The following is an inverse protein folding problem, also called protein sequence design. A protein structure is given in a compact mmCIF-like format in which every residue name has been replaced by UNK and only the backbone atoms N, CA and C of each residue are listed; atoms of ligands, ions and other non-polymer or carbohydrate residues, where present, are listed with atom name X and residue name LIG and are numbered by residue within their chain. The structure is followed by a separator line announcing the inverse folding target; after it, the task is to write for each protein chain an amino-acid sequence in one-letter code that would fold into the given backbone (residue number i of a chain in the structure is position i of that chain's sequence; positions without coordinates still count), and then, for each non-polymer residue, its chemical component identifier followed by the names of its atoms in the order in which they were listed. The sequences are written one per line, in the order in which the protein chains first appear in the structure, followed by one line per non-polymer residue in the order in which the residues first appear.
data_IF_002032002669
#
_entry.id   IF_002032002669
#
_cell.length_a   1.000
_cell.length_b   1.000
_cell.length_c   1.000
_cell.angle_alpha   90.00
_cell.angle_beta   90.00
_cell.angle_gamma   90.00
#
_symmetry.space_group_name_H-M   'P 1'
#
loop_
_entity.id
_entity.type
_entity.pdbx_description
1 polymer ?
#
# COMPACT_ATOMS: atom_id res chain seq x y z
N UNK A 1 27.42 31.14 -65.37
CA UNK A 1 26.16 30.39 -65.38
C UNK A 1 25.98 29.08 -64.79
N UNK A 2 27.25 27.80 -64.79
CA UNK A 2 27.48 26.94 -64.41
C UNK A 2 27.38 26.89 -62.38
N UNK A 3 28.24 27.79 -61.96
CA UNK A 3 28.31 28.21 -60.21
C UNK A 3 27.18 28.20 -59.55
N UNK A 4 25.85 28.86 -59.77
CA UNK A 4 24.42 28.79 -59.33
C UNK A 4 24.16 27.37 -58.51
N UNK A 5 24.24 26.62 -59.94
CA UNK A 5 23.57 25.45 -59.69
C UNK A 5 24.27 24.26 -58.57
N UNK A 6 25.42 24.23 -58.97
CA UNK A 6 26.06 23.33 -58.24
C UNK A 6 26.17 23.73 -56.37
N UNK A 7 26.19 24.75 -56.27
CA UNK A 7 25.62 25.66 -54.79
C UNK A 7 24.42 25.26 -54.06
N UNK A 8 23.63 25.07 -54.79
CA UNK A 8 21.82 24.72 -54.82
C UNK A 8 21.97 23.04 -54.37
N UNK A 9 22.62 22.52 -55.12
CA UNK A 9 22.29 20.88 -54.72
C UNK A 9 23.35 20.84 -53.56
N UNK A 10 24.45 21.67 -53.24
CA UNK A 10 24.74 21.52 -51.96
C UNK A 10 24.47 21.21 -50.92
N UNK A 11 23.66 22.67 -51.01
CA UNK A 11 23.41 23.37 -50.05
C UNK A 11 21.75 22.45 -49.62
N UNK A 12 21.11 21.55 -50.39
CA UNK A 12 19.42 20.74 -50.72
C UNK A 12 20.42 19.92 -50.00
N UNK A 13 21.46 18.92 -50.53
CA UNK A 13 22.15 18.14 -49.68
C UNK A 13 22.40 18.19 -48.29
N UNK A 14 23.18 18.93 -48.13
CA UNK A 14 23.65 19.65 -46.62
C UNK A 14 22.28 19.27 -45.42
N UNK A 15 21.01 19.89 -46.41
CA UNK A 15 20.12 20.05 -44.87
C UNK A 15 18.91 19.30 -45.45
N UNK A 16 19.55 18.10 -45.98
CA UNK A 16 18.78 16.45 -46.45
C UNK A 16 19.67 15.72 -45.39
N UNK A 17 20.23 16.04 -45.25
CA UNK A 17 21.47 14.82 -44.52
C UNK A 17 21.19 15.71 -43.06
N UNK A 18 20.89 16.70 -42.80
CA UNK A 18 20.81 17.64 -41.64
C UNK A 18 19.56 17.05 -40.91
N UNK A 19 18.40 17.27 -41.69
CA UNK A 19 17.25 16.40 -41.46
C UNK A 19 17.34 14.83 -40.98
N UNK A 20 17.54 14.14 -41.61
CA UNK A 20 18.34 12.86 -41.83
C UNK A 20 18.40 12.68 -40.47
N UNK A 21 20.07 13.26 -40.12
CA UNK A 21 20.58 12.76 -38.80
C UNK A 21 19.71 13.77 -37.95
N UNK A 22 18.88 14.45 -37.54
CA UNK A 22 18.19 14.86 -36.51
C UNK A 22 16.80 13.99 -36.17
N UNK A 23 16.48 13.38 -37.57
CA UNK A 23 15.11 12.34 -37.51
C UNK A 23 15.60 10.64 -36.52
N UNK A 24 16.65 10.64 -37.32
CA UNK A 24 17.51 9.30 -36.54
C UNK A 24 17.89 9.80 -35.38
N UNK A 25 18.33 10.77 -35.00
CA UNK A 25 18.97 10.66 -33.64
C UNK A 25 17.18 10.65 -32.68
N UNK A 26 16.32 11.73 -33.37
CA UNK A 26 15.18 10.99 -32.67
C UNK A 26 14.17 9.42 -32.50
N UNK A 27 14.28 9.03 -33.41
CA UNK A 27 14.33 7.85 -33.09
C UNK A 27 14.85 6.70 -32.56
N UNK A 28 16.30 6.98 -32.49
CA UNK A 28 17.27 6.49 -31.41
C UNK A 28 17.00 7.03 -30.16
N UNK A 29 16.72 7.94 -29.81
CA UNK A 29 16.53 8.20 -28.51
C UNK A 29 14.81 8.14 -27.90
N UNK A 30 13.99 7.74 -28.58
CA UNK A 30 13.20 6.85 -28.70
C UNK A 30 13.09 5.70 -28.20
N UNK A 31 13.92 4.44 -29.01
CA UNK A 31 14.01 3.48 -29.03
C UNK A 31 14.73 2.96 -27.43
N UNK A 32 16.02 3.91 -27.41
CA UNK A 32 16.47 3.88 -26.00
C UNK A 32 16.17 4.18 -25.19
N UNK A 33 15.14 4.91 -25.36
CA UNK A 33 13.94 5.07 -23.95
C UNK A 33 13.14 4.13 -24.07
N UNK A 34 12.59 3.78 -24.94
CA UNK A 34 11.72 2.27 -24.88
C UNK A 34 12.16 1.12 -24.91
N UNK A 35 13.42 0.61 -25.05
CA UNK A 35 14.30 -0.64 -24.07
C UNK A 35 14.89 -0.20 -22.73
N UNK A 36 15.14 1.08 -22.76
CA UNK A 36 15.19 1.32 -20.99
C UNK A 36 14.22 1.13 -20.64
N UNK A 37 13.24 1.75 -20.52
CA UNK A 37 11.60 1.19 -19.68
C UNK A 37 11.23 -0.30 -19.91
N UNK A 38 11.49 -0.61 -20.94
CA UNK A 38 11.28 -2.21 -21.38
C UNK A 38 12.10 -3.22 -20.49
N UNK A 39 13.64 -2.33 -20.00
CA UNK A 39 14.48 -3.27 -19.54
C UNK A 39 13.93 -3.09 -17.86
N UNK A 40 14.25 -1.31 -17.22
CA UNK A 40 13.37 -1.05 -15.48
C UNK A 40 12.16 -2.09 -15.68
N UNK A 41 11.22 -2.56 -16.89
CA UNK A 41 9.77 -3.34 -16.40
C UNK A 41 10.32 -4.40 -16.34
N UNK A 42 10.90 -5.16 -16.88
CA UNK A 42 11.47 -6.39 -16.64
C UNK A 42 12.33 -6.80 -15.28
N UNK A 43 13.16 -6.18 -15.32
CA UNK A 43 13.64 -6.22 -13.99
C UNK A 43 12.75 -5.83 -12.77
N UNK A 44 11.96 -4.92 -12.70
CA UNK A 44 11.04 -4.72 -12.09
C UNK A 44 9.72 -6.35 -11.79
N UNK A 45 9.62 -6.58 -12.32
CA UNK A 45 8.93 -7.48 -12.97
C UNK A 45 9.30 -8.95 -12.37
N UNK A 46 10.68 -9.34 -12.35
CA UNK A 46 11.66 -10.53 -12.06
C UNK A 46 11.57 -10.56 -10.32
N UNK A 47 11.80 -9.09 -9.89
CA UNK A 47 11.88 -9.10 -8.48
C UNK A 47 10.33 -9.14 -8.15
N UNK A 48 9.33 -8.94 -8.72
CA UNK A 48 7.90 -9.29 -7.72
C UNK A 48 7.74 -10.82 -8.01
N UNK A 49 8.32 -11.43 -8.58
CA UNK A 49 7.67 -13.06 -8.86
C UNK A 49 8.92 -13.80 -7.98
N UNK A 50 10.24 -13.64 -7.75
CA UNK A 50 11.12 -13.68 -6.71
C UNK A 50 10.27 -12.96 -5.68
N UNK A 51 10.32 -12.58 -5.06
CA UNK A 51 9.44 -11.83 -3.25
C UNK A 51 8.11 -12.76 -3.29
N UNK A 52 6.95 -12.61 -4.17
CA UNK A 52 6.23 -13.73 -4.21
C UNK A 52 6.26 -15.38 -3.96
N UNK A 53 7.47 -15.85 -4.41
CA UNK A 53 7.65 -16.79 -4.08
C UNK A 53 8.57 -17.26 -2.62
N UNK A 54 9.44 -16.04 -2.33
CA UNK A 54 9.71 -16.16 -0.90
C UNK A 54 9.10 -15.65 0.07
N UNK A 55 7.71 -14.98 0.19
CA UNK A 55 6.52 -15.57 0.90
C UNK A 55 6.01 -16.09 1.04
N UNK A 56 5.82 -17.22 -0.37
CA UNK A 56 5.47 -18.86 -0.05
C UNK A 56 6.13 -19.99 0.94
N UNK A 57 7.26 -19.78 0.42
CA UNK A 57 8.40 -20.24 1.27
C UNK A 57 8.88 -19.93 2.45
N UNK A 58 8.38 -19.12 3.03
CA UNK A 58 9.16 -18.38 4.13
C UNK A 58 7.19 -18.17 5.32
N UNK A 59 5.81 -18.92 4.43
CA UNK A 59 5.27 -18.30 5.42
C UNK A 59 4.63 -18.94 6.53
N UNK A 60 5.29 -20.13 7.24
CA UNK A 60 5.27 -19.99 8.61
C UNK A 60 5.87 -19.36 9.75
N UNK A 61 6.89 -19.05 9.10
CA UNK A 61 7.50 -18.42 9.74
C UNK A 61 7.30 -17.02 9.81
N UNK A 62 6.73 -16.50 8.74
CA UNK A 62 5.55 -15.22 8.78
C UNK A 62 4.98 -15.13 9.62
N UNK A 63 4.34 -16.11 9.69
CA UNK A 63 3.05 -16.27 10.85
C UNK A 63 3.46 -16.60 12.17
N UNK A 64 4.46 -17.68 12.40
CA UNK A 64 4.76 -17.21 13.37
C UNK A 64 5.63 -16.29 14.34
N UNK A 65 6.07 -15.33 13.44
CA UNK A 65 6.52 -14.10 13.82
C UNK A 65 5.32 -13.23 14.10
N UNK A 66 4.73 -13.01 13.32
CA UNK A 66 3.05 -12.33 13.22
C UNK A 66 2.03 -12.89 15.12
N UNK A 67 1.87 -13.62 15.05
CA UNK A 67 1.86 -14.42 15.96
C UNK A 67 2.67 -13.65 17.46
N UNK A 68 3.68 -13.72 18.06
CA UNK A 68 5.20 -13.44 18.74
C UNK A 68 4.40 -11.78 18.71
N UNK A 69 4.58 -11.38 17.27
CA UNK A 69 4.33 -9.94 17.30
C UNK A 69 2.73 -9.19 18.01
N UNK A 70 1.47 -10.02 17.86
CA UNK A 70 0.39 -9.58 18.43
C UNK A 70 0.55 -10.04 19.91
N UNK A 71 1.34 -10.87 20.40
CA UNK A 71 1.27 -11.29 22.24
C UNK A 71 2.57 -10.08 22.72
N UNK A 72 3.65 -10.02 22.08
CA UNK A 72 4.15 -8.95 22.18
C UNK A 72 3.58 -7.46 22.77
N UNK A 73 2.97 -6.82 21.82
CA UNK A 73 2.23 -5.74 21.36
C UNK A 73 0.85 -5.30 22.52
N UNK A 74 -0.04 -6.86 22.80
CA UNK A 74 -1.06 -7.33 23.77
C UNK A 74 0.02 -7.66 25.44
N UNK A 75 0.73 -7.43 25.50
CA UNK A 75 1.76 -8.24 26.61
C UNK A 75 1.40 -9.52 26.80
N UNK A 76 0.76 -10.23 26.34
CA UNK A 76 0.15 -11.60 26.33
C UNK A 76 -1.63 -11.71 27.24
N UNK A 77 -1.40 -10.37 27.61
CA UNK A 77 -2.69 -10.38 28.50
C UNK A 77 -3.79 -9.99 27.85
N UNK A 78 -5.14 -10.22 28.61
CA UNK A 78 -6.43 -10.03 28.06
C UNK A 78 -6.68 -8.60 28.51
N UNK A 79 -5.82 -7.95 29.14
CA UNK A 79 -5.90 -6.10 29.45
C UNK A 79 -5.63 -5.54 28.09
N UNK A 80 -4.54 -6.26 27.54
CA UNK A 80 -3.62 -5.44 26.55
C UNK A 80 -4.49 -5.46 25.05
N UNK A 81 -5.30 -6.83 24.96
CA UNK A 81 -6.13 -7.09 24.07
C UNK A 81 -7.20 -5.87 23.97
N UNK A 82 -7.71 -6.01 25.24
CA UNK A 82 -9.49 -5.26 25.53
C UNK A 82 -9.04 -3.59 25.36
N UNK A 83 -7.34 -3.08 25.18
CA UNK A 83 -7.14 -1.65 25.42
C UNK A 83 -7.11 -1.44 23.96
N UNK A 84 -6.17 -2.23 22.64
CA UNK A 84 -6.53 -1.87 21.70
C UNK A 84 -7.78 -1.64 20.83
N UNK A 85 -9.06 -2.56 21.49
CA UNK A 85 -10.16 -2.26 21.31
C UNK A 85 -10.67 -0.82 21.71
N UNK A 86 -10.50 -0.39 22.81
CA UNK A 86 -11.01 0.84 23.68
C UNK A 86 -10.34 2.19 22.81
N UNK A 87 -9.42 2.10 22.40
CA UNK A 87 -8.49 2.95 21.97
C UNK A 87 -9.38 3.73 20.92
N UNK A 88 -9.45 2.66 19.79
CA UNK A 88 -10.18 3.24 18.41
C UNK A 88 -12.05 3.52 18.67
N UNK A 89 -12.34 2.77 20.05
CA UNK A 89 -13.93 3.05 19.99
C UNK A 89 -13.97 4.51 20.94
N UNK A 90 -13.41 4.42 21.69
CA UNK A 90 -13.01 5.93 22.22
C UNK A 90 -12.90 7.20 21.20
N UNK A 91 -11.84 6.57 20.21
CA UNK A 91 -11.85 7.93 18.90
C UNK A 91 -12.80 8.10 18.13
N UNK A 92 -13.89 7.07 17.86
CA UNK A 92 -15.02 6.91 17.58
C UNK A 92 -16.20 7.36 18.05
N UNK A 93 -15.90 7.12 19.63
CA UNK A 93 -17.22 8.51 20.29
C UNK A 93 -16.78 9.54 20.45
N UNK A 94 -15.70 10.05 20.41
CA UNK A 94 -15.14 11.34 20.36
C UNK A 94 -15.53 11.83 19.46
N UNK A 95 -15.14 11.73 18.04
CA UNK A 95 -15.71 11.81 16.52
C UNK A 95 -17.27 11.93 16.52
N UNK A 96 -17.78 10.93 16.97
CA UNK A 96 -19.58 10.95 17.04
C UNK A 96 -20.13 12.25 18.08
N UNK A 97 -19.37 12.78 19.13
CA UNK A 97 -20.28 13.44 20.13
C UNK A 97 -19.40 14.75 19.80
N UNK A 98 -18.16 15.06 18.62
CA UNK A 98 -18.16 16.56 18.34
C UNK A 98 -19.07 16.74 16.99
N UNK A 99 -19.37 15.65 15.98
CA UNK A 99 -20.08 16.13 14.89
C UNK A 99 -20.99 15.76 15.22
N UNK A 100 -21.75 14.89 16.30
CA UNK A 100 -23.29 14.40 16.12
C UNK A 100 -23.84 15.50 17.30
N UNK A 101 -22.98 16.06 18.28
CA UNK A 101 -23.72 16.57 19.16
C UNK A 101 -23.14 18.39 19.37
N UNK A 102 -21.92 18.18 18.71
CA UNK A 102 -21.31 19.81 18.71
C UNK A 102 -21.78 20.56 17.74
N UNK A 103 -21.33 19.67 16.11
CA UNK A 103 -22.04 20.52 15.08
C UNK A 103 -23.31 20.20 14.82
N UNK A 104 -23.64 19.02 15.06
CA UNK A 104 -25.17 19.09 14.40
C UNK A 104 -25.25 18.30 13.11
N UNK A 105 -23.86 17.39 12.15
CA UNK A 105 -24.17 17.35 11.09
C UNK A 105 -24.97 15.77 10.94
N UNK A 106 -26.51 16.49 10.22
CA UNK A 106 -27.34 15.32 9.83
C UNK A 106 -26.94 14.39 9.22
N UNK A 107 -27.66 13.41 9.43
CA UNK A 107 -27.43 11.80 8.74
C UNK A 107 -27.60 12.04 7.27
N UNK A 108 -26.51 11.34 6.37
CA UNK A 108 -26.69 11.28 5.14
C UNK A 108 -27.93 10.43 4.67
N UNK A 109 -29.10 10.62 4.01
CA UNK A 109 -30.27 10.24 3.81
C UNK A 109 -30.73 9.50 5.75
N UNK A 110 -30.66 8.04 5.16
CA UNK A 110 -30.66 7.09 5.82
C UNK A 110 -29.69 6.43 7.18
N UNK A 111 -28.86 6.75 6.70
CA UNK A 111 -27.59 6.41 7.59
C UNK A 111 -27.14 6.99 8.37
N UNK A 112 -27.07 6.89 9.49
CA UNK A 112 -26.31 7.77 10.91
C UNK A 112 -24.74 7.94 10.27
N UNK A 113 -24.40 9.41 10.70
CA UNK A 113 -23.27 9.87 10.63
C UNK A 113 -22.58 9.00 10.86
N UNK A 114 -22.32 8.38 12.38
CA UNK A 114 -21.21 7.33 12.99
C UNK A 114 -20.76 6.20 12.30
N UNK A 115 -22.35 5.54 11.29
CA UNK A 115 -21.10 4.45 10.42
C UNK A 115 -20.73 5.25 9.10
N UNK A 116 -21.71 5.98 9.01
CA UNK A 116 -20.53 6.64 7.39
C UNK A 116 -19.18 6.65 7.73
N UNK A 117 -19.18 7.43 8.96
CA UNK A 117 -17.31 8.29 9.64
C UNK A 117 -16.70 6.81 9.81
N UNK A 118 -17.61 6.01 10.74
CA UNK A 118 -16.61 5.09 10.91
C UNK A 118 -16.06 3.60 9.94
N UNK A 119 -17.09 3.83 9.07
CA UNK A 119 -16.34 2.77 8.20
C UNK A 119 -15.37 3.55 7.11
N UNK A 120 -14.91 4.58 7.29
CA UNK A 120 -13.75 5.58 6.27
C UNK A 120 -12.77 5.78 7.52
N UNK A 121 -13.09 5.13 8.75
CA UNK A 121 -11.66 5.64 9.76
C UNK A 121 -11.21 4.55 10.02
N UNK A 122 -12.01 3.53 10.04
CA UNK A 122 -11.23 2.08 10.10
C UNK A 122 -10.25 1.18 9.71
N UNK A 123 -10.15 1.37 8.10
CA UNK A 123 -9.45 1.24 7.20
C UNK A 123 -8.17 2.28 7.03
N UNK A 124 -8.29 3.76 7.69
CA UNK A 124 -7.59 4.59 7.51
C UNK A 124 -6.39 4.27 8.81
N UNK A 125 -7.30 4.15 10.03
CA UNK A 125 -6.69 3.89 10.95
C UNK A 125 -5.23 3.05 10.77
N UNK A 126 -6.08 2.01 10.55
CA UNK A 126 -5.01 0.70 10.16
C UNK A 126 -3.90 0.66 9.24
N UNK A 127 -4.51 1.50 8.19
CA UNK A 127 -3.29 1.83 7.23
C UNK A 127 -2.46 2.95 7.63
N UNK A 128 -2.57 3.60 8.61
CA UNK A 128 -1.79 4.49 9.31
C UNK A 128 -0.68 3.49 9.89
N UNK A 129 -1.39 3.39 10.70
CA UNK A 129 -0.35 2.55 12.00
C UNK A 129 0.73 1.47 11.44
N UNK A 130 -0.01 0.80 9.91
CA UNK A 130 0.84 -0.40 9.56
C UNK A 130 1.91 0.86 8.80
N UNK A 131 1.82 1.51 8.17
CA UNK A 131 3.22 2.75 7.53
C UNK A 131 3.86 2.88 8.86
N UNK A 132 3.45 3.58 10.12
CA UNK A 132 4.58 3.64 11.28
C UNK A 132 5.15 2.82 11.43
N UNK A 133 4.38 1.46 11.56
CA UNK A 133 5.14 0.57 12.42
C UNK A 133 6.16 -0.54 11.09
N UNK A 134 5.83 0.05 9.98
CA UNK A 134 6.60 -0.86 8.82
C UNK A 134 7.96 0.28 8.59
N UNK A 135 8.17 1.07 9.13
CA UNK A 135 9.44 2.05 8.57
C UNK A 135 10.29 1.84 9.74
N UNK A 136 9.84 1.33 11.19
CA UNK A 136 10.57 0.89 12.31
C UNK A 136 10.89 -0.14 12.39
N UNK A 137 11.11 -1.37 11.31
CA UNK A 137 10.34 -2.82 11.89
C UNK A 137 11.91 -3.25 11.55
N UNK A 138 12.58 -2.77 10.84
CA UNK A 138 13.98 -3.21 10.43
C UNK A 138 15.07 -2.83 11.51
N UNK A 139 15.11 -1.48 12.41
CA UNK A 139 15.30 -1.41 13.32
C UNK A 139 15.30 -2.11 14.52
N UNK A 140 13.86 -2.10 14.52
CA UNK A 140 13.23 -2.85 15.54
C UNK A 140 13.74 -4.25 15.83
N UNK A 141 13.72 -5.21 15.08
CA UNK A 141 14.09 -6.43 14.68
C UNK A 141 15.76 -6.68 14.48
N UNK A 142 16.63 -5.70 13.88
CA UNK A 142 17.96 -5.31 14.23
C UNK A 142 19.02 -6.87 14.77
N UNK A 143 17.99 -7.29 15.69
CA UNK A 143 18.89 -8.31 16.28
C UNK A 143 18.13 -9.52 15.93
N UNK A 144 17.60 -9.77 15.24
CA UNK A 144 16.87 -11.14 14.24
C UNK A 144 17.78 -11.47 13.14
N UNK A 145 18.27 -10.37 12.32
CA UNK A 145 18.81 -10.05 11.46
C UNK A 145 20.58 -10.54 11.67
N UNK A 146 20.50 -10.05 12.38
CA UNK A 146 22.14 -10.13 13.33
C UNK A 146 22.99 -11.83 13.25
N UNK A 147 21.76 -12.40 13.92
CA UNK A 147 21.64 -13.70 14.68
C UNK A 147 21.89 -14.98 13.72
N UNK A 148 21.03 -14.71 12.89
CA UNK A 148 20.22 -15.30 11.75
C UNK A 148 20.17 -15.18 10.29
N UNK A 149 20.57 -16.09 9.34
CA UNK A 149 20.55 -15.21 7.94
C UNK A 149 19.19 -15.11 7.64
N UNK A 150 18.45 -13.80 7.81
CA UNK A 150 17.07 -14.01 7.88
C UNK A 150 17.17 -12.46 6.55
N UNK A 151 15.89 -12.61 5.45
CA UNK A 151 15.73 -11.98 4.63
C UNK A 151 14.85 -10.72 5.69
N UNK A 152 15.84 -9.60 5.49
CA UNK A 152 15.19 -8.36 6.49
C UNK A 152 13.66 -7.94 5.34
N UNK A 153 14.29 -8.04 4.24
CA UNK A 153 12.51 -8.23 3.23
C UNK A 153 11.40 -8.87 3.84
N UNK A 154 11.25 -10.18 4.40
CA UNK A 154 10.16 -10.60 4.74
C UNK A 154 9.65 -9.54 6.17
N UNK A 155 10.42 -9.13 6.96
CA UNK A 155 9.94 -8.61 8.16
C UNK A 155 8.65 -7.61 8.00
N UNK A 156 8.66 -6.62 6.54
CA UNK A 156 7.30 -5.48 7.33
C UNK A 156 5.96 -6.53 6.40
N UNK A 157 6.15 -7.98 6.24
CA UNK A 157 5.23 -8.50 5.43
C UNK A 157 4.97 -9.56 6.92
N UNK A 158 5.54 -9.47 7.41
CA UNK A 158 5.13 -10.33 9.13
C UNK A 158 4.17 -9.04 9.72
N UNK A 159 4.72 -7.95 10.13
CA UNK A 159 3.61 -6.48 10.55
C UNK A 159 2.42 -6.46 10.00
N UNK A 160 2.24 -6.63 8.57
CA UNK A 160 1.42 -6.74 7.50
C UNK A 160 0.35 -7.86 8.14
N UNK A 161 0.82 -8.85 8.72
CA UNK A 161 -0.17 -10.31 8.95
C UNK A 161 -0.33 -10.03 9.85
N UNK A 162 0.28 -9.52 10.96
CA UNK A 162 -0.45 -9.21 12.10
C UNK A 162 -1.26 -7.63 12.30
N UNK A 163 -0.94 -6.85 11.48
CA UNK A 163 -2.15 -5.92 11.76
C UNK A 163 -2.97 -6.17 11.31
N UNK A 164 -3.59 -7.24 10.07
CA UNK A 164 -4.61 -7.64 9.38
C UNK A 164 -5.57 -8.37 10.35
N UNK A 165 -4.59 -9.27 11.46
CA UNK A 165 -5.56 -9.69 12.41
C UNK A 165 -6.44 -8.78 13.45
N UNK A 166 -5.63 -7.67 13.60
CA UNK A 166 -6.39 -6.72 14.41
C UNK A 166 -7.99 -6.12 13.34
N UNK A 167 -7.25 -5.73 12.43
CA UNK A 167 -8.37 -5.47 11.45
C UNK A 167 -9.33 -6.08 11.53
N UNK A 168 -9.24 -7.15 11.27
CA UNK A 168 -10.30 -8.18 11.32
C UNK A 168 -11.28 -7.96 12.74
N UNK A 169 -10.56 -8.25 13.59
CA UNK A 169 -10.81 -8.38 15.20
C UNK A 169 -11.83 -6.50 15.26
N UNK A 170 -11.42 -5.59 14.61
CA UNK A 170 -12.28 -4.02 14.67
C UNK A 170 -13.37 -4.53 13.49
N UNK A 171 -13.04 -4.83 12.92
CA UNK A 171 -14.31 -4.95 11.71
C UNK A 171 -15.27 -5.61 11.80
N UNK A 172 -15.21 -7.33 12.95
CA UNK A 172 -16.01 -7.64 13.67
C UNK A 172 -17.07 -6.82 14.19
N UNK A 173 -16.65 -5.85 15.01
CA UNK A 173 -16.71 -4.64 16.39
C UNK A 173 -17.82 -4.10 15.36
N UNK A 174 -17.04 -3.59 14.15
CA UNK A 174 -17.96 -1.99 13.54
C UNK A 174 -19.15 -2.99 12.71
N UNK A 175 -19.09 -4.28 12.28
CA UNK A 175 -20.26 -5.13 11.72
C UNK A 175 -21.72 -5.34 12.86
N UNK A 176 -21.59 -5.86 14.15
CA UNK A 176 -21.71 -5.55 15.22
C UNK A 176 -22.57 -4.31 15.81
N UNK A 177 -21.97 -3.17 15.50
CA UNK A 177 -22.36 -1.74 15.49
C UNK A 177 -23.17 -1.57 14.53
N UNK A 178 -23.32 -2.14 13.64
CA UNK A 178 -23.99 -1.78 12.20
C UNK A 178 -25.64 -2.78 12.68
N UNK A 179 -25.37 -3.85 12.93
CA UNK A 179 -26.24 -4.62 13.06
C UNK A 179 -27.50 -4.05 14.81
N UNK A 180 -26.60 -3.31 15.83
CA UNK A 180 -27.49 -2.76 16.68
C UNK A 180 -28.42 -1.22 16.37
N UNK A 181 -27.70 -0.46 15.28
CA UNK A 181 -28.51 0.10 14.91
C UNK A 181 -29.58 -0.32 13.53
N UNK A 182 -29.69 -1.73 13.50
CA UNK A 182 -31.02 -2.25 12.60
C UNK A 182 -30.64 -2.53 11.13
N UNK A 183 -29.35 -2.09 11.09
CA UNK A 183 -28.86 -1.93 9.63
C UNK A 183 -28.22 -3.58 9.11
N UNK A 184 -29.31 -4.46 8.03
CA UNK A 184 -29.43 -5.41 7.71
C UNK A 184 -28.16 -5.09 6.58
N UNK A 185 -27.06 -6.56 6.76
CA UNK A 185 -25.63 -7.03 6.13
C UNK A 185 -25.58 -6.93 4.67
N UNK A 186 -25.84 -5.49 3.96
CA UNK A 186 -25.96 -5.52 2.35
C UNK A 186 -24.74 -5.75 1.54
N UNK A 187 -24.62 -6.22 0.32
CA UNK A 187 -23.88 -6.24 -0.66
C UNK A 187 -22.35 -4.89 -0.48
N UNK A 188 -23.79 -3.89 0.07
CA UNK A 188 -22.39 -2.90 0.28
C UNK A 188 -21.31 -2.80 1.53
N UNK A 189 -21.58 -4.12 2.52
CA UNK A 189 -20.46 -4.04 3.02
C UNK A 189 -19.24 -4.61 2.82
N UNK A 190 -18.96 -5.56 1.40
CA UNK A 190 -18.46 -6.44 0.25
C UNK A 190 -16.98 -5.22 0.20
N UNK A 191 -17.64 -3.89 0.04
CA UNK A 191 -16.78 -3.03 -0.08
C UNK A 191 -15.34 -2.90 1.44
N UNK A 192 -15.79 -3.28 2.91
CA UNK A 192 -14.95 -3.79 3.23
C UNK A 192 -13.51 -4.34 3.19
N UNK A 193 -14.04 -5.68 2.28
CA UNK A 193 -13.21 -6.42 1.70
C UNK A 193 -12.76 -5.99 0.59
N UNK A 194 -12.79 -5.42 0.12
CA UNK A 194 -12.16 -4.44 -0.81
C UNK A 194 -11.38 -3.46 -0.67
N UNK A 195 -11.44 -3.21 0.23
CA UNK A 195 -10.18 -1.79 1.30
C UNK A 195 -9.03 -2.61 1.75
N UNK A 196 -9.65 -3.96 2.38
CA UNK A 196 -8.84 -4.63 2.84
C UNK A 196 -7.88 -5.12 1.81
N UNK A 197 -8.06 -5.40 0.58
CA UNK A 197 -7.34 -6.30 -0.34
C UNK A 197 -6.78 -4.56 -0.80
N UNK A 198 -7.09 -3.74 -1.29
CA UNK A 198 -6.02 -2.26 -1.60
C UNK A 198 -5.80 -2.48 -0.52
N UNK A 199 -5.53 -2.30 0.86
CA UNK A 199 -4.55 -1.99 2.17
C UNK A 199 -3.42 -3.02 1.64
N UNK A 200 -3.54 -3.95 1.56
CA UNK A 200 -3.01 -5.06 1.15
C UNK A 200 -1.94 -5.30 -0.06
N UNK A 201 -2.60 -4.44 -1.34
CA UNK A 201 -1.97 -4.32 -2.35
C UNK A 201 -1.56 -3.43 -2.22
N UNK A 202 -1.57 -2.28 -1.86
CA UNK A 202 -0.47 -0.49 -1.77
C UNK A 202 0.62 -0.96 -0.81
N UNK A 203 0.67 -1.85 0.24
CA UNK A 203 1.38 -2.05 1.21
C UNK A 203 2.87 -3.20 0.86
N UNK A 204 2.06 -4.06 -0.41
CA UNK A 204 3.15 -4.68 -1.11
C UNK A 204 3.57 -3.97 -2.07
N UNK A 205 3.21 -3.23 -2.81
CA UNK A 205 3.56 -2.41 -3.94
C UNK A 205 4.39 -0.86 -3.34
N UNK A 206 4.34 -0.53 -2.18
CA UNK A 206 5.11 0.55 -1.63
C UNK A 206 6.53 -0.75 -0.70
N UNK A 207 6.34 -1.93 -0.43
CA UNK A 207 7.72 -2.26 -0.17
C UNK A 207 8.17 -3.22 -1.26
N UNK A 208 7.29 -2.93 -2.56
CA UNK A 208 8.49 -3.44 -3.81
C UNK A 208 9.39 -2.33 -4.24
N UNK A 209 8.75 -1.14 -3.93
CA UNK A 209 9.02 0.04 -4.64
C UNK A 209 10.47 0.41 -3.23
N UNK A 210 10.38 0.37 -2.30
CA UNK A 210 11.38 0.51 -1.07
C UNK A 210 12.50 -0.39 -1.17
N UNK A 211 12.30 -1.55 -1.45
CA UNK A 211 13.09 -2.87 -1.09
C UNK A 211 13.74 -3.39 -2.60
N UNK A 212 12.91 -3.08 -3.46
CA UNK A 212 13.42 -3.77 -5.07
C UNK A 212 14.64 -2.66 -6.20
#
# INVERSE_FOLDING_TARGET
MQISTTYKIITYLLQKIQVRAETAHGEFILLFFDKMLINRYNVQRMKMVVFTRKLYTYRSIIVSMAVQDIQRRYAGTVAGFIWSIINPLVTILVYWFVFSVGLRVQPIGDVPFILFFAAALLPWMTFSETILINTNVIAANSHLIKKMVFPSEILPFVTLVANLITHFVMLTIFMGIMLAYGRPLSFMNLQCLYYMFAMCALIFLYHIHVYA
#
